data_IF_346089871807
#
_entry.id   IF_346089871807
#
_cell.length_a   1.000
_cell.length_b   1.000
_cell.length_c   1.000
_cell.angle_alpha   90.00
_cell.angle_beta   90.00
_cell.angle_gamma   90.00
#
_symmetry.space_group_name_H-M   'P 1'
#
loop_
_entity.id
_entity.type
_entity.pdbx_description
1 polymer ?
#
# COMPACT_ATOMS: atom_id res chain seq x y z
N UNK A 1 18.16 25.73 -25.60
CA UNK A 1 17.14 26.43 -25.31
C UNK A 1 15.82 25.41 -24.46
N UNK A 2 15.87 26.11 -23.06
CA UNK A 2 15.37 25.57 -21.98
C UNK A 2 13.82 25.69 -22.10
N UNK A 3 13.09 25.23 -21.40
CA UNK A 3 11.71 24.38 -21.17
C UNK A 3 11.85 25.24 -19.75
N UNK A 4 11.61 26.13 -19.26
CA UNK A 4 11.02 26.83 -17.56
C UNK A 4 9.74 26.46 -17.87
N UNK A 5 8.73 25.53 -17.37
CA UNK A 5 7.40 25.87 -16.82
C UNK A 5 7.31 25.96 -15.28
N UNK A 6 6.92 27.28 -15.33
CA UNK A 6 6.97 27.84 -13.86
C UNK A 6 6.12 27.27 -12.91
N UNK A 7 6.26 26.42 -11.45
CA UNK A 7 5.20 26.45 -10.65
C UNK A 7 4.57 27.54 -9.90
N UNK A 8 3.60 27.97 -10.20
CA UNK A 8 3.16 29.39 -9.32
C UNK A 8 2.10 28.46 -8.50
N UNK A 9 2.54 28.45 -7.54
CA UNK A 9 0.79 28.78 -6.57
C UNK A 9 0.93 29.35 -5.21
N UNK A 10 0.55 29.95 -4.71
CA UNK A 10 0.40 31.23 -3.71
C UNK A 10 0.56 30.25 -2.45
N UNK A 11 1.93 30.29 -1.29
CA UNK A 11 1.87 29.86 -0.37
C UNK A 11 1.34 31.18 0.61
N UNK A 12 -0.40 31.53 0.29
CA UNK A 12 -0.64 32.49 1.44
C UNK A 12 -0.95 32.37 2.64
N UNK A 13 -0.02 32.65 4.01
CA UNK A 13 0.43 33.03 5.13
C UNK A 13 -1.36 32.78 5.92
N UNK A 14 -2.04 31.82 6.55
CA UNK A 14 -2.86 32.26 7.44
C UNK A 14 -2.22 31.71 8.65
N UNK A 15 -1.69 32.73 9.62
CA UNK A 15 -1.18 32.98 11.36
C UNK A 15 -2.21 34.07 11.30
N UNK A 16 -3.00 33.17 11.82
CA UNK A 16 -4.13 34.07 12.92
C UNK A 16 -3.28 34.27 14.78
N UNK A 17 -2.82 35.47 14.77
CA UNK A 17 -2.15 35.20 16.88
C UNK A 17 -3.42 34.65 17.59
N UNK A 18 -2.53 34.13 18.29
CA UNK A 18 -3.70 34.13 20.08
C UNK A 18 -1.99 34.43 20.75
N UNK A 19 -2.58 35.53 22.01
CA UNK A 19 -1.34 35.74 22.86
C UNK A 19 -1.81 35.68 24.30
N UNK A 20 -0.54 35.15 24.53
CA UNK A 20 -0.77 35.01 26.06
C UNK A 20 0.53 33.79 27.02
N UNK A 21 1.22 34.07 27.50
CA UNK A 21 1.29 34.36 28.77
C UNK A 21 2.18 33.29 29.22
N UNK A 22 4.03 33.45 29.70
CA UNK A 22 4.97 33.21 30.42
C UNK A 22 4.76 33.06 31.42
N UNK A 23 4.82 31.51 32.09
CA UNK A 23 5.29 31.06 33.65
C UNK A 23 5.98 29.88 33.82
N UNK A 24 6.89 30.11 34.25
CA UNK A 24 7.10 29.14 35.57
C UNK A 24 7.64 27.73 35.14
N UNK A 25 8.99 27.46 35.74
CA UNK A 25 9.88 26.50 36.54
C UNK A 25 9.70 25.24 36.16
N UNK A 26 11.56 25.03 35.64
CA UNK A 26 12.74 23.38 36.07
C UNK A 26 11.18 22.44 36.02
N UNK A 27 12.20 20.77 35.38
CA UNK A 27 11.64 19.41 35.47
C UNK A 27 11.20 19.02 34.74
N UNK A 28 12.18 18.22 33.88
CA UNK A 28 12.07 17.13 32.95
C UNK A 28 11.40 16.60 32.53
N UNK A 29 11.35 16.84 31.23
CA UNK A 29 9.86 15.97 30.51
C UNK A 29 10.46 16.04 29.14
N UNK A 30 10.53 14.45 28.00
CA UNK A 30 10.44 14.33 26.87
C UNK A 30 9.36 15.25 26.12
N UNK A 31 10.08 15.98 25.33
CA UNK A 31 9.09 15.94 23.73
C UNK A 31 9.82 16.05 22.70
N UNK A 32 9.55 15.28 21.84
CA UNK A 32 9.79 15.22 20.28
C UNK A 32 10.10 16.82 19.48
N UNK A 33 11.68 16.83 18.66
CA UNK A 33 12.31 18.17 17.93
C UNK A 33 10.85 17.32 16.70
N UNK A 34 10.07 17.99 16.41
CA UNK A 34 9.40 18.24 15.28
C UNK A 34 10.33 19.29 14.34
N UNK A 35 10.57 18.94 13.75
CA UNK A 35 11.68 20.09 12.79
C UNK A 35 10.73 20.19 11.52
N UNK A 36 9.70 21.36 11.58
CA UNK A 36 9.34 21.86 10.24
C UNK A 36 9.79 22.36 9.62
N UNK A 37 10.23 21.52 8.41
CA UNK A 37 10.87 22.38 7.26
C UNK A 37 9.70 23.01 5.94
N UNK A 38 9.52 23.51 6.19
CA UNK A 38 8.88 24.67 4.84
C UNK A 38 9.26 24.48 3.42
N UNK A 39 9.94 23.94 2.75
CA UNK A 39 10.09 23.54 1.15
C UNK A 39 9.83 22.39 0.11
N UNK A 40 8.51 21.79 0.15
CA UNK A 40 8.01 20.37 -0.47
C UNK A 40 7.00 20.60 -1.31
N UNK A 41 6.70 21.89 -2.15
CA UNK A 41 5.90 21.69 -3.05
C UNK A 41 6.52 21.64 -4.15
N UNK A 42 7.56 21.28 -4.98
CA UNK A 42 7.91 21.35 -5.98
C UNK A 42 9.23 19.41 -6.28
N UNK A 43 8.88 19.17 -5.39
CA UNK A 43 9.76 17.78 -5.98
C UNK A 43 9.47 16.49 -6.03
N UNK A 44 9.56 15.96 -7.50
CA UNK A 44 8.64 15.06 -7.92
C UNK A 44 9.68 13.61 -7.39
N UNK A 45 10.21 13.86 -6.36
CA UNK A 45 11.05 12.77 -5.55
C UNK A 45 9.86 12.33 -4.26
N UNK A 46 8.90 13.31 -4.02
CA UNK A 46 7.78 13.82 -3.07
C UNK A 46 6.41 12.70 -3.46
N UNK A 47 6.60 12.35 -5.18
CA UNK A 47 4.89 10.98 -5.16
C UNK A 47 5.80 9.74 -5.32
N UNK A 48 7.02 9.67 -4.50
CA UNK A 48 6.13 8.33 -3.82
C UNK A 48 6.34 8.57 -2.49
N UNK A 49 5.11 7.99 -1.94
CA UNK A 49 4.55 7.53 -0.39
C UNK A 49 6.52 7.20 0.34
N UNK A 50 6.83 7.58 0.82
CA UNK A 50 7.88 7.21 1.53
C UNK A 50 7.42 5.82 2.13
N UNK A 51 7.36 4.94 1.86
CA UNK A 51 7.21 3.37 2.19
C UNK A 51 8.51 2.92 2.97
N UNK A 52 7.95 3.17 4.03
CA UNK A 52 8.63 2.66 5.32
C UNK A 52 9.39 1.10 4.76
N UNK A 53 10.41 0.44 4.96
CA UNK A 53 10.24 -1.08 4.96
C UNK A 53 9.74 -1.19 6.02
N UNK A 54 9.65 -0.89 6.90
CA UNK A 54 8.46 -1.24 8.23
C UNK A 54 6.83 -1.47 8.06
N UNK A 55 6.48 -0.63 6.95
CA UNK A 55 4.97 -0.22 6.55
C UNK A 55 5.29 -1.88 5.26
N UNK A 56 5.93 -1.78 4.77
CA UNK A 56 5.60 -3.26 3.58
C UNK A 56 6.02 -4.70 4.57
N UNK A 57 6.64 -4.68 5.76
CA UNK A 57 7.16 -5.43 6.43
C UNK A 57 5.82 -6.12 7.24
N UNK A 58 4.92 -5.07 7.44
CA UNK A 58 3.63 -5.07 8.58
C UNK A 58 2.96 -5.74 7.61
N UNK A 59 2.71 -5.44 5.86
CA UNK A 59 1.26 -5.89 5.14
C UNK A 59 2.17 -7.28 5.20
N UNK A 60 3.06 -7.47 4.73
CA UNK A 60 3.75 -8.90 4.33
C UNK A 60 3.20 -9.81 5.46
N UNK A 61 3.83 -8.95 6.75
CA UNK A 61 3.10 -10.21 8.22
C UNK A 61 1.98 -10.85 7.94
N UNK A 62 0.92 -9.37 7.93
CA UNK A 62 -0.61 -9.53 7.59
C UNK A 62 -1.13 -10.64 6.76
N UNK A 63 0.00 -10.88 5.46
CA UNK A 63 -0.95 -11.06 4.28
C UNK A 63 0.12 -13.10 5.05
N UNK A 64 0.97 -13.10 5.49
CA UNK A 64 1.51 -14.54 5.98
C UNK A 64 0.66 -15.45 6.92
N UNK A 65 0.02 -14.11 7.98
CA UNK A 65 -1.09 -14.27 9.18
C UNK A 65 -2.51 -14.98 8.75
N UNK A 66 -2.65 -14.07 7.60
CA UNK A 66 -4.17 -14.37 6.76
C UNK A 66 -3.88 -15.87 6.53
N UNK A 67 -2.93 -16.53 5.52
CA UNK A 67 -2.94 -17.21 4.73
C UNK A 67 -2.67 -18.28 5.84
N UNK A 68 -1.33 -18.67 6.75
CA UNK A 68 -1.38 -19.71 7.07
C UNK A 68 -2.61 -19.98 8.17
N UNK A 69 -3.27 -18.84 8.58
CA UNK A 69 -4.39 -19.07 9.82
C UNK A 69 -5.74 -19.72 8.76
N UNK A 70 -5.91 -19.43 7.57
CA UNK A 70 -7.13 -19.19 6.88
C UNK A 70 -6.84 -20.60 5.35
N UNK A 71 -5.91 -20.38 4.98
CA UNK A 71 -5.74 -21.18 3.43
C UNK A 71 -4.47 -22.43 3.91
N UNK A 72 -5.73 -23.31 4.62
CA UNK A 72 -4.77 -24.78 4.94
C UNK A 72 -5.86 -25.79 3.55
N UNK A 73 -4.74 -27.04 4.05
CA UNK A 73 -5.11 -27.79 3.05
C UNK A 73 -5.14 -27.79 1.79
N UNK A 74 -6.17 -28.13 1.18
CA UNK A 74 -6.34 -27.92 -0.49
C UNK A 74 -5.94 -26.71 -0.92
N UNK A 75 -6.48 -25.60 -0.14
CA UNK A 75 -5.91 -23.89 -0.26
C UNK A 75 -4.87 -23.61 0.59
N UNK A 76 -3.97 -24.35 0.79
CA UNK A 76 -2.78 -23.83 1.15
C UNK A 76 -2.12 -23.53 -0.02
N UNK A 77 -1.42 -22.31 0.51
CA UNK A 77 -0.51 -21.04 -0.76
C UNK A 77 0.70 -21.50 -0.63
N UNK A 78 1.09 -21.34 1.10
CA UNK A 78 2.56 -21.35 1.19
C UNK A 78 2.67 -22.63 2.51
N UNK A 79 3.98 -23.19 2.28
CA UNK A 79 4.67 -24.43 3.28
C UNK A 79 4.70 -23.85 4.66
N UNK A 80 5.16 -22.31 4.87
CA UNK A 80 5.30 -22.02 5.87
C UNK A 80 5.28 -20.30 6.41
N UNK A 81 5.03 -19.70 7.55
CA UNK A 81 5.05 -18.45 6.98
C UNK A 81 6.31 -17.64 6.74
N UNK A 82 7.49 -18.47 7.08
CA UNK A 82 8.80 -18.21 6.56
C UNK A 82 9.24 -17.98 5.10
N UNK A 83 8.77 -18.80 4.42
CA UNK A 83 8.62 -19.16 2.83
C UNK A 83 7.10 -17.88 2.45
N UNK A 84 6.42 -17.63 3.15
CA UNK A 84 5.75 -16.60 2.45
C UNK A 84 6.49 -15.35 2.57
N UNK A 85 7.07 -14.90 3.93
CA UNK A 85 8.01 -13.80 4.02
C UNK A 85 9.07 -13.79 2.81
N UNK A 86 9.80 -14.62 2.61
CA UNK A 86 10.85 -14.57 1.76
C UNK A 86 10.05 -14.69 0.58
N UNK A 87 9.11 -15.14 -0.22
CA UNK A 87 8.27 -15.18 -1.48
C UNK A 87 8.04 -13.64 -1.28
N UNK A 88 7.54 -13.20 -0.12
CA UNK A 88 6.80 -11.74 -0.76
C UNK A 88 7.83 -10.58 -0.72
N UNK A 89 8.70 -10.92 -0.07
CA UNK A 89 10.11 -10.11 0.65
C UNK A 89 10.71 -10.15 -1.26
N UNK A 90 11.08 -10.95 -1.69
CA UNK A 90 12.27 -11.13 -2.62
C UNK A 90 11.81 -11.35 -4.10
N UNK A 91 10.68 -11.84 -4.37
CA UNK A 91 10.25 -12.05 -5.58
C UNK A 91 9.10 -11.17 -5.59
N UNK A 92 8.09 -10.42 -5.14
CA UNK A 92 7.13 -9.57 -5.55
C UNK A 92 7.52 -8.31 -5.08
N UNK A 93 6.93 -7.62 -6.01
CA UNK A 93 6.97 -6.06 -6.04
C UNK A 93 6.18 -5.35 -5.12
N UNK A 94 6.83 -3.85 -4.17
CA UNK A 94 5.93 -3.58 -3.17
C UNK A 94 4.13 -3.05 -4.09
N UNK A 95 4.87 -2.60 -5.00
CA UNK A 95 3.35 -2.01 -5.57
C UNK A 95 2.07 -0.56 -4.99
N UNK A 96 1.48 0.25 -5.56
CA UNK A 96 1.02 1.07 -5.26
C UNK A 96 -0.34 1.02 -4.99
N UNK A 97 -1.66 1.19 -4.49
CA UNK A 97 -2.95 1.19 -4.26
C UNK A 97 -3.65 1.69 -5.43
N UNK A 98 -2.97 2.38 -6.00
CA UNK A 98 -3.45 2.32 -7.77
C UNK A 98 -3.58 1.45 -8.51
N UNK A 99 -2.47 0.81 -8.30
CA UNK A 99 -2.42 -0.62 -9.03
C UNK A 99 -2.52 -2.20 -8.06
N UNK A 100 -3.48 -2.22 -7.27
CA UNK A 100 -4.18 -2.82 -6.36
C UNK A 100 -4.51 -4.09 -7.04
N UNK A 101 -4.56 -4.20 -8.57
CA UNK A 101 -5.23 -5.10 -9.29
C UNK A 101 -3.80 -6.22 -9.64
N UNK A 102 -2.85 -5.87 -9.92
CA UNK A 102 -1.29 -6.31 -10.38
C UNK A 102 -0.62 -7.30 -9.55
N UNK A 103 0.36 -7.92 -10.11
CA UNK A 103 1.48 -8.98 -9.21
C UNK A 103 2.34 -8.21 -7.81
N UNK A 104 1.50 -7.48 -7.18
CA UNK A 104 2.57 -7.35 -6.05
C UNK A 104 1.75 -7.44 -4.86
N UNK A 105 2.56 -7.06 -3.97
CA UNK A 105 1.96 -6.97 -2.42
C UNK A 105 1.24 -6.49 -2.31
N UNK A 106 0.81 -5.14 -2.64
CA UNK A 106 -0.62 -3.90 -1.91
C UNK A 106 -1.98 -4.94 -2.49
N UNK A 107 -1.86 -5.12 -3.56
CA UNK A 107 -2.91 -6.62 -4.13
C UNK A 107 -3.22 -7.44 -3.56
N UNK A 108 -2.31 -8.38 -2.59
CA UNK A 108 -2.27 -9.17 -1.85
C UNK A 108 -2.90 -9.09 -0.70
N UNK A 109 -2.63 -8.11 -0.04
CA UNK A 109 -2.66 -6.93 0.94
C UNK A 109 -4.40 -7.12 1.04
N UNK A 110 -4.83 -6.21 -0.19
CA UNK A 110 -6.15 -6.07 0.13
C UNK A 110 -6.53 -7.50 0.07
N UNK A 111 -6.42 -8.53 -0.92
CA UNK A 111 -7.44 -9.53 -0.67
C UNK A 111 -6.96 -10.45 0.82
N UNK A 112 -6.71 -10.13 1.12
CA UNK A 112 -5.99 -10.87 2.93
C UNK A 112 -7.42 -10.78 3.97
N UNK A 113 -8.44 -9.16 3.53
CA UNK A 113 -9.86 -8.89 4.27
C UNK A 113 -11.06 -9.77 3.46
N UNK A 114 -10.56 -10.36 2.40
CA UNK A 114 -11.80 -11.28 2.15
C UNK A 114 -11.82 -12.98 2.20
N UNK A 115 -10.14 -13.20 2.42
CA UNK A 115 -9.69 -14.80 2.53
C UNK A 115 -10.57 -15.32 4.03
N UNK A 116 -11.15 -14.35 5.19
CA UNK A 116 -11.88 -15.01 6.12
C UNK A 116 -13.31 -15.45 5.35
N UNK A 117 -14.00 -14.86 4.63
CA UNK A 117 -15.32 -14.82 4.02
C UNK A 117 -15.23 -15.59 2.76
N UNK A 118 -14.54 -15.61 2.45
CA UNK A 118 -14.49 -16.60 1.07
C UNK A 118 -13.42 -17.50 0.72
N UNK A 119 -12.66 -18.47 1.45
CA UNK A 119 -11.34 -18.86 1.48
C UNK A 119 -10.84 -19.30 -0.21
N UNK A 120 -11.85 -20.13 -0.46
CA UNK A 120 -12.07 -20.80 -1.78
C UNK A 120 -11.46 -20.14 -3.04
N UNK A 121 -12.05 -18.36 -2.90
CA UNK A 121 -12.02 -17.76 -3.78
C UNK A 121 -10.76 -16.88 -3.89
N UNK A 122 -10.39 -16.32 -2.24
CA UNK A 122 -9.47 -15.84 -2.15
C UNK A 122 -8.14 -16.04 -1.57
N UNK A 123 -7.85 -17.26 -1.53
CA UNK A 123 -6.75 -18.04 -1.28
C UNK A 123 -5.94 -17.80 -2.29
N UNK A 124 -5.96 -18.80 -3.13
CA UNK A 124 -5.44 -18.20 -4.77
C UNK A 124 -4.69 -17.00 -4.93
N UNK A 125 -5.31 -15.96 -4.47
CA UNK A 125 -5.25 -14.76 -4.79
C UNK A 125 -4.27 -13.79 -3.73
N UNK A 126 -4.03 -14.27 -2.82
CA UNK A 126 -2.91 -14.05 -1.52
C UNK A 126 -1.34 -14.87 -2.16
N UNK A 127 -1.71 -16.21 -2.75
CA UNK A 127 -0.45 -17.14 -3.27
C UNK A 127 0.26 -16.86 -4.15
N UNK A 128 1.85 -17.36 -4.24
CA UNK A 128 2.15 -17.54 -4.84
C UNK A 128 2.05 -17.16 -6.87
N UNK A 129 1.20 -17.43 -6.93
CA UNK A 129 0.31 -17.42 -8.66
C UNK A 129 -0.29 -16.31 -8.58
N UNK A 130 -0.82 -15.47 -7.32
CA UNK A 130 -2.06 -14.56 -7.73
C UNK A 130 -3.32 -15.05 -7.88
N UNK A 131 -3.47 -16.20 -8.12
CA UNK A 131 -5.00 -16.80 -8.75
C UNK A 131 -5.47 -15.98 -9.47
N UNK A 132 -5.19 -15.65 -10.55
CA UNK A 132 -5.25 -14.56 -11.82
C UNK A 132 -5.59 -12.92 -11.75
N UNK A 133 -5.60 -12.75 -10.34
CA UNK A 133 -6.29 -11.10 -9.57
C UNK A 133 -5.32 -10.67 -9.28
N UNK A 134 -4.39 -11.02 -8.52
CA UNK A 134 -2.87 -10.30 -8.25
C UNK A 134 -1.92 -10.83 -8.94
N UNK A 135 -2.05 -10.62 -10.61
CA UNK A 135 -0.90 -11.14 -11.95
C UNK A 135 -0.99 -9.48 -12.03
N UNK A 136 0.39 -9.71 -13.12
CA UNK A 136 0.56 -8.15 -13.97
C UNK A 136 -0.51 -8.48 -15.06
N UNK A 137 -1.10 -7.51 -15.42
CA UNK A 137 -2.29 -7.00 -16.17
C UNK A 137 -1.35 -5.87 -17.54
N UNK A 138 -1.50 -6.62 -18.86
CA UNK A 138 -1.46 -5.35 -19.93
C UNK A 138 -2.17 -4.54 -20.08
N UNK A 139 -2.38 -3.59 -21.20
CA UNK A 139 -3.13 -3.03 -21.33
C UNK A 139 -4.60 -3.74 -22.00
N UNK A 140 -4.19 -4.66 -22.91
CA UNK A 140 -5.33 -5.28 -23.64
C UNK A 140 -6.31 -5.99 -22.42
N UNK A 141 -5.64 -6.84 -21.54
CA UNK A 141 -6.28 -7.41 -20.86
C UNK A 141 -7.33 -6.62 -20.03
N UNK A 142 -7.84 -5.02 -20.57
CA UNK A 142 -8.77 -4.41 -19.66
C UNK A 142 -9.45 -4.35 -20.81
N UNK A 143 -9.23 -3.85 -22.38
CA UNK A 143 -10.47 -3.95 -23.57
C UNK A 143 -10.46 -4.97 -23.96
N UNK A 144 -9.71 -6.17 -23.73
CA UNK A 144 -10.59 -7.45 -24.25
C UNK A 144 -11.05 -8.10 -23.62
N UNK A 145 -11.74 -7.70 -22.24
CA UNK A 145 -12.83 -8.37 -21.80
C UNK A 145 -14.05 -7.94 -22.39
N UNK A 146 -14.40 -8.46 -23.23
CA UNK A 146 -15.53 -8.15 -23.85
C UNK A 146 -16.99 -8.88 -23.98
N UNK A 147 -16.71 -9.22 -22.44
CA UNK A 147 -17.82 -9.30 -21.65
C UNK A 147 -18.01 -8.42 -20.31
N UNK A 148 -18.14 -7.33 -20.41
CA UNK A 148 -18.12 -6.00 -19.36
C UNK A 148 -19.96 -6.39 -18.90
N UNK A 149 -20.40 -7.11 -19.41
CA UNK A 149 -21.93 -7.34 -19.32
C UNK A 149 -22.44 -8.70 -18.09
N UNK A 150 -20.78 -9.51 -18.05
CA UNK A 150 -20.85 -10.62 -17.65
C UNK A 150 -20.65 -10.29 -15.66
N UNK A 151 -19.57 -9.13 -15.80
CA UNK A 151 -19.00 -8.74 -14.67
C UNK A 151 -20.44 -7.83 -13.84
N UNK A 152 -21.18 -7.37 -14.57
CA UNK A 152 -22.40 -6.69 -14.17
C UNK A 152 -23.65 -7.58 -13.67
N UNK A 153 -23.90 -8.12 -14.19
CA UNK A 153 -25.01 -9.30 -14.01
C UNK A 153 -25.13 -10.39 -13.46
N UNK A 154 -24.04 -10.97 -12.75
CA UNK A 154 -24.04 -12.18 -11.98
C UNK A 154 -25.25 -11.85 -10.54
N UNK A 155 -26.26 -11.66 -10.47
CA UNK A 155 -27.49 -11.72 -9.78
C UNK A 155 -27.31 -13.34 -9.47
#
# INVERSE_FOLDING_TARGET
>A
MSWHSTCRVDCAVLVTQRPGAMAHTAGLSLYVYIQAEAGRCCDSSFIQYPRTDEERQAKINTICNVTQRFCTGTLQQYSSFNDCQQFLRTQIPYGSYGRADQGNVICRFVHTYFVPVLPSIHCPHVGPTGGGACTDKTIDFYYNQTNFLACAHKQ
#
